data_IF_769829723121
#
_entry.id   IF_769829723121
#
_cell.length_a   1.000
_cell.length_b   1.000
_cell.length_c   1.000
_cell.angle_alpha   90.00
_cell.angle_beta   90.00
_cell.angle_gamma   90.00
#
_symmetry.space_group_name_H-M   'P 1'
#
loop_
_entity.id
_entity.type
_entity.pdbx_description
1 polymer ?
#
# COMPACT_ATOMS: atom_id res chain seq x y z
N UNK A 1 0.11 38.65 10.79
CA UNK A 1 0.33 37.97 9.54
C UNK A 1 0.12 36.41 9.26
N UNK A 2 -0.75 35.54 9.11
CA UNK A 2 -1.02 34.25 9.28
C UNK A 2 -0.82 33.72 7.75
N UNK A 3 1.18 33.40 7.71
CA UNK A 3 1.43 32.77 5.90
C UNK A 3 0.40 30.80 6.08
N UNK A 4 -0.14 31.54 4.78
CA UNK A 4 -1.02 30.10 4.39
C UNK A 4 0.06 28.53 4.46
N UNK A 5 -0.09 27.82 5.48
CA UNK A 5 0.41 26.60 5.32
C UNK A 5 -0.28 25.21 4.15
N UNK A 6 -0.97 25.86 3.65
CA UNK A 6 -2.21 24.62 3.03
C UNK A 6 -1.47 24.20 1.43
N UNK A 7 -0.19 25.30 1.26
CA UNK A 7 0.09 24.74 -0.53
C UNK A 7 0.56 23.41 -0.33
N UNK A 8 1.51 23.32 0.58
CA UNK A 8 2.83 22.27 0.58
C UNK A 8 2.00 20.89 0.72
N UNK A 9 0.90 20.79 1.50
CA UNK A 9 -0.03 19.34 1.69
C UNK A 9 -0.95 19.02 0.34
N UNK A 10 -1.33 19.71 -0.52
CA UNK A 10 -2.02 19.42 -1.06
C UNK A 10 -1.10 18.70 -2.85
N UNK A 11 0.25 19.77 -2.55
CA UNK A 11 1.21 19.32 -3.58
C UNK A 11 1.86 17.90 -2.92
N UNK A 12 2.11 17.46 -2.12
CA UNK A 12 2.73 16.26 -1.65
C UNK A 12 1.37 15.42 -1.65
N UNK A 13 0.26 15.57 -1.42
CA UNK A 13 -1.06 14.48 -1.48
C UNK A 13 -0.83 14.24 -3.27
N UNK A 14 -0.89 14.87 -4.57
CA UNK A 14 -0.94 14.96 -5.22
C UNK A 14 0.57 14.10 -5.78
N UNK A 15 1.68 14.14 -5.69
CA UNK A 15 2.75 13.75 -5.58
C UNK A 15 2.43 11.91 -5.60
N UNK A 16 2.68 11.94 -4.28
CA UNK A 16 2.06 10.70 -4.19
C UNK A 16 1.23 9.66 -4.22
N UNK A 17 -0.18 10.50 -4.54
CA UNK A 17 -1.22 9.98 -5.33
C UNK A 17 -0.93 9.57 -7.32
N UNK A 18 0.00 10.36 -7.79
CA UNK A 18 0.73 10.35 -8.90
C UNK A 18 1.81 8.82 -8.98
N UNK A 19 2.37 8.89 -8.02
CA UNK A 19 3.49 7.70 -7.12
C UNK A 19 2.32 6.48 -7.18
N UNK A 20 1.16 6.61 -6.63
CA UNK A 20 0.10 5.20 -6.42
C UNK A 20 -0.14 5.01 -7.87
N UNK A 21 -0.82 5.79 -8.66
CA UNK A 21 -1.45 5.62 -9.85
C UNK A 21 0.02 4.82 -10.73
N UNK A 22 0.72 5.50 -10.57
CA UNK A 22 1.80 4.62 -11.68
C UNK A 22 2.21 3.21 -11.32
N UNK A 23 2.47 3.24 -9.85
CA UNK A 23 2.65 1.90 -9.47
C UNK A 23 1.44 0.75 -9.84
N UNK A 24 0.16 1.62 -9.94
CA UNK A 24 -0.85 0.50 -10.02
C UNK A 24 -0.31 0.08 -11.51
N UNK A 25 -0.24 1.43 -12.46
CA UNK A 25 0.13 0.76 -13.68
C UNK A 25 1.19 -0.09 -14.24
N UNK A 26 2.24 0.26 -13.18
CA UNK A 26 3.71 -1.17 -13.52
C UNK A 26 3.27 -2.76 -12.73
N UNK A 27 1.95 -2.64 -11.69
CA UNK A 27 1.80 -4.20 -11.49
C UNK A 27 1.01 -4.09 -12.33
N UNK A 28 0.16 -3.86 -13.33
CA UNK A 28 -0.84 -4.70 -14.41
C UNK A 28 0.08 -4.49 -15.53
N UNK A 29 1.24 -4.12 -15.59
CA UNK A 29 2.45 -4.68 -16.89
C UNK A 29 3.71 -5.37 -16.58
N UNK A 30 3.05 -5.85 -15.23
CA UNK A 30 4.02 -6.88 -14.45
C UNK A 30 5.47 -6.21 -14.43
N UNK A 31 5.69 -5.30 -14.31
CA UNK A 31 7.01 -4.56 -13.68
C UNK A 31 7.04 -4.24 -12.43
N UNK A 32 7.10 -5.71 -11.71
CA UNK A 32 6.69 -5.48 -10.11
C UNK A 32 8.04 -5.30 -9.33
N UNK A 33 8.59 -5.21 -9.47
CA UNK A 33 10.28 -4.23 -8.87
C UNK A 33 10.11 -2.81 -8.91
N UNK A 34 9.70 -2.19 -9.64
CA UNK A 34 9.50 -0.76 -10.38
C UNK A 34 7.66 -0.41 -9.65
N UNK A 35 7.12 -1.35 -9.63
CA UNK A 35 6.01 -0.86 -8.99
C UNK A 35 5.89 -1.42 -7.43
N UNK A 36 6.54 -2.14 -6.82
CA UNK A 36 7.06 -2.55 -5.24
C UNK A 36 7.56 -1.13 -4.59
N UNK A 37 8.50 -0.80 -5.27
CA UNK A 37 9.49 0.88 -4.80
C UNK A 37 9.15 1.36 -4.90
N UNK A 38 7.36 2.06 -5.65
CA UNK A 38 7.06 2.88 -5.36
C UNK A 38 5.63 2.61 -4.73
N UNK A 39 5.28 1.46 -4.37
CA UNK A 39 4.00 1.18 -3.36
C UNK A 39 4.41 1.81 -2.14
N UNK A 40 6.24 1.07 -2.02
CA UNK A 40 6.83 1.66 -0.43
C UNK A 40 6.83 2.86 -0.12
N UNK A 41 7.38 3.19 -1.40
CA UNK A 41 7.46 4.82 -1.48
C UNK A 41 6.64 5.61 -0.45
N UNK A 42 5.13 5.05 -1.61
CA UNK A 42 3.85 5.53 -0.83
C UNK A 42 3.60 5.67 0.16
N UNK A 43 3.56 4.09 0.94
CA UNK A 43 3.24 3.64 1.95
C UNK A 43 4.17 4.06 3.46
N UNK A 44 5.36 4.57 3.31
CA UNK A 44 6.10 5.14 4.27
C UNK A 44 6.66 6.50 3.96
N UNK A 45 6.12 7.02 2.96
CA UNK A 45 6.45 8.68 2.58
C UNK A 45 5.51 9.44 3.47
N UNK A 46 4.61 9.05 4.53
CA UNK A 46 3.81 9.66 4.68
C UNK A 46 3.71 10.26 6.63
N UNK A 47 3.49 10.54 6.96
CA UNK A 47 3.46 11.09 8.42
C UNK A 47 2.21 11.34 8.91
N UNK A 48 0.80 12.00 8.46
CA UNK A 48 -0.76 12.09 8.73
C UNK A 48 -1.96 12.28 8.02
N UNK A 49 -1.53 12.65 7.14
CA UNK A 49 -2.77 13.17 6.38
C UNK A 49 -3.29 12.74 5.40
N UNK A 50 -2.65 11.43 4.32
CA UNK A 50 -3.57 10.30 3.46
C UNK A 50 -3.20 9.12 4.46
N UNK A 51 -4.02 8.71 4.96
CA UNK A 51 -4.23 7.32 5.75
C UNK A 51 -4.90 6.45 5.00
N UNK A 52 -5.73 6.63 4.15
CA UNK A 52 -6.08 5.63 2.99
C UNK A 52 -5.23 5.38 2.28
N UNK A 53 -4.44 6.13 0.88
CA UNK A 53 -3.72 6.10 0.28
C UNK A 53 -2.56 5.02 0.81
N UNK A 54 -2.04 5.61 1.89
CA UNK A 54 -0.70 4.58 2.76
C UNK A 54 -1.45 3.21 2.95
N UNK A 55 -2.51 2.82 3.20
CA UNK A 55 -2.90 1.84 3.23
C UNK A 55 -3.47 1.02 2.14
N UNK A 56 -4.12 2.03 1.18
CA UNK A 56 -4.12 1.28 0.15
C UNK A 56 -2.99 0.53 -0.72
N UNK A 57 -2.02 2.03 -0.69
CA UNK A 57 -0.18 1.05 -1.02
C UNK A 57 0.21 -0.37 -0.03
N UNK A 58 -0.27 -0.24 1.61
CA UNK A 58 -0.02 -1.76 2.35
C UNK A 58 -0.68 -2.69 1.30
N UNK A 59 -1.73 -2.90 1.20
CA UNK A 59 -2.48 -3.69 0.36
C UNK A 59 -2.10 -4.44 -0.67
N UNK A 60 -1.33 -3.45 -1.51
CA UNK A 60 -0.90 -3.57 -2.69
C UNK A 60 0.79 -4.57 -2.19
N UNK A 61 1.80 -4.17 -0.97
CA UNK A 61 3.03 -4.20 -0.73
C UNK A 61 2.64 -5.90 -0.22
N UNK A 62 1.50 -5.75 0.86
CA UNK A 62 1.04 -7.17 1.08
C UNK A 62 1.07 -8.06 0.00
N UNK A 63 0.36 -7.94 -1.25
CA UNK A 63 0.17 -8.98 -1.90
C UNK A 63 2.09 -9.02 -2.74
N UNK A 64 2.18 -7.83 -3.06
CA UNK A 64 3.63 -8.57 -3.30
C UNK A 64 4.58 -9.76 -2.56
N UNK A 65 4.45 -9.02 -1.47
CA UNK A 65 4.91 -9.91 -0.67
C UNK A 65 4.73 -11.55 0.08
N UNK A 66 2.81 -11.71 -0.85
CA UNK A 66 2.48 -13.06 -0.81
C UNK A 66 2.70 -14.01 -1.60
N UNK A 67 3.29 -13.42 -2.75
CA UNK A 67 3.23 -13.96 -4.06
C UNK A 67 4.79 -13.99 -4.18
N UNK A 68 5.06 -13.03 -4.39
CA UNK A 68 7.03 -12.81 -4.10
C UNK A 68 6.99 -12.07 -5.29
N UNK A 69 6.42 -11.10 -6.14
CA UNK A 69 6.21 -10.48 -7.19
C UNK A 69 7.43 -8.99 -6.94
N UNK A 70 8.46 -8.95 -7.66
CA UNK A 70 9.57 -8.12 -7.32
C UNK A 70 10.26 -7.72 -6.14
N UNK A 71 9.51 -8.99 -5.46
CA UNK A 71 10.93 -8.92 -4.40
C UNK A 71 10.19 -9.89 -3.77
N UNK A 72 11.00 -10.60 -2.73
CA UNK A 72 11.31 -12.01 -1.93
C UNK A 72 10.02 -11.96 -1.37
N UNK A 73 9.36 -13.63 -1.71
CA UNK A 73 8.49 -13.62 -0.75
C UNK A 73 7.98 -14.12 0.66
N UNK A 74 7.34 -13.31 1.47
CA UNK A 74 7.47 -13.45 2.54
C UNK A 74 5.88 -13.31 3.54
N UNK A 75 6.01 -14.42 3.71
CA UNK A 75 4.30 -14.50 4.57
C UNK A 75 4.03 -13.81 5.34
N UNK A 76 5.02 -13.47 6.85
CA UNK A 76 4.55 -12.92 7.61
C UNK A 76 4.89 -11.19 7.83
N UNK A 77 5.33 -10.93 6.53
CA UNK A 77 5.06 -9.65 6.65
C UNK A 77 3.47 -9.25 5.57
N UNK A 78 3.97 -9.96 4.66
CA UNK A 78 2.19 -9.70 4.19
C UNK A 78 0.97 -10.24 5.10
N UNK A 79 1.61 -11.12 5.57
CA UNK A 79 0.03 -11.00 7.12
C UNK A 79 -0.22 -9.86 7.62
N UNK A 80 0.85 -9.24 8.21
CA UNK A 80 1.16 -8.08 9.56
C UNK A 80 0.54 -7.04 8.11
N UNK A 81 1.01 -6.81 7.23
CA UNK A 81 0.29 -5.88 6.36
C UNK A 81 -1.40 -5.92 6.08
N UNK A 82 -1.73 -7.08 5.60
CA UNK A 82 -3.27 -7.20 5.28
C UNK A 82 -3.70 -6.87 6.70
N UNK A 83 -3.16 -7.39 7.77
CA UNK A 83 -3.94 -6.95 9.45
C UNK A 83 -3.98 -5.34 9.53
N UNK A 84 -2.56 -4.60 9.25
CA UNK A 84 -2.95 -3.59 9.15
C UNK A 84 -4.01 -2.50 8.29
N UNK A 85 -3.79 -3.00 6.90
CA UNK A 85 -4.63 -2.43 5.65
C UNK A 85 -6.74 -2.83 6.25
N UNK A 86 -6.83 -3.99 6.65
CA UNK A 86 -7.88 -4.44 7.59
C UNK A 86 -8.75 -3.52 8.81
N UNK A 87 -7.52 -3.08 9.62
CA UNK A 87 -7.87 -2.31 11.11
C UNK A 87 -7.94 -0.79 10.10
N UNK A 88 -7.99 -0.35 9.08
CA UNK A 88 -7.76 1.14 8.63
C UNK A 88 -8.94 1.38 8.03
N UNK A 89 -8.73 2.78 7.20
CA UNK A 89 -9.61 3.14 6.44
C UNK A 89 -9.40 2.83 5.03
N UNK A 90 -8.41 1.94 4.42
CA UNK A 90 -8.69 1.03 3.61
C UNK A 90 -9.73 0.95 2.38
N UNK A 91 -10.03 1.48 1.13
CA UNK A 91 -10.80 0.61 0.92
C UNK A 91 -10.73 -0.64 0.36
N UNK A 92 -9.73 -0.98 0.47
CA UNK A 92 -9.13 -2.59 0.25
C UNK A 92 -9.46 -3.34 1.76
N UNK A 93 -9.72 -3.14 2.50
CA UNK A 93 -9.87 -3.65 4.08
C UNK A 93 -10.64 -5.32 4.30
N UNK A 94 -11.51 -5.07 3.60
CA UNK A 94 -12.71 -6.23 2.92
C UNK A 94 -11.57 -7.37 2.19
N UNK A 95 -11.12 -6.88 1.67
CA UNK A 95 -9.90 -7.93 0.51
C UNK A 95 -9.29 -8.46 1.26
N UNK A 96 -8.37 -7.10 2.19
CA UNK A 96 -7.49 -7.65 3.01
C UNK A 96 -7.73 -8.97 4.04
N UNK A 97 -9.10 -8.71 4.67
CA UNK A 97 -9.93 -9.69 5.62
C UNK A 97 -9.72 -11.04 4.58
N UNK A 98 -10.06 -11.09 3.75
CA UNK A 98 -10.65 -11.85 2.77
C UNK A 98 -8.82 -12.97 3.10
N UNK A 99 -7.58 -12.13 2.39
CA UNK A 99 -6.48 -12.54 2.55
C UNK A 99 -6.32 -13.34 3.94
N UNK A 100 -6.59 -12.16 4.77
CA UNK A 100 -6.39 -12.92 6.26
C UNK A 100 -7.06 -14.56 6.47
N UNK A 101 -8.57 -14.53 6.21
CA UNK A 101 -8.89 -15.73 6.58
C UNK A 101 -8.39 -16.77 5.52
N UNK A 102 -8.23 -16.61 4.39
CA UNK A 102 -7.13 -17.41 3.30
C UNK A 102 -6.08 -17.87 3.93
N UNK A 103 -5.26 -17.25 4.67
CA UNK A 103 -4.19 -18.11 5.40
C UNK A 103 -4.31 -18.73 6.40
N UNK A 104 -5.73 -18.46 7.16
CA UNK A 104 -6.00 -19.51 8.04
C UNK A 104 -6.61 -20.74 7.24
N UNK A 105 -7.20 -20.80 6.21
CA UNK A 105 -8.01 -21.84 5.88
C UNK A 105 -6.85 -23.37 5.19
N UNK A 106 -6.06 -22.18 4.94
CA UNK A 106 -4.89 -23.61 4.30
C UNK A 106 -3.54 -23.58 5.49
N UNK A 107 -3.37 -23.16 6.78
CA UNK A 107 -2.95 -23.22 7.58
C UNK A 107 -3.10 -24.32 8.11
N UNK A 108 -4.03 -24.95 8.57
CA UNK A 108 -4.59 -26.30 9.01
C UNK A 108 -4.84 -27.86 8.34
#
# INVERSE_FOLDING_TARGET
>A
MSKKNGGSNLERYNHFKKLYDNAIKKYKIEEYKSSYCSFDSVANGYRFENEELAYDAKYYLALHFLIGLGITKNLDKAQNLFKEVFTSSSKYKERAKQKLLDFIKYAG
#
